data_IF_575073283265
#
_entry.id   IF_575073283265
#
_cell.length_a   1.000
_cell.length_b   1.000
_cell.length_c   1.000
_cell.angle_alpha   90.00
_cell.angle_beta   90.00
_cell.angle_gamma   90.00
#
_symmetry.space_group_name_H-M   'P 1'
#
loop_
_entity.id
_entity.type
_entity.pdbx_description
1 polymer ?
#
# COMPACT_ATOMS: atom_id res chain seq x y z
N UNK A 1 -7.26 -8.23 2.33
CA UNK A 1 -7.49 -9.77 1.76
C UNK A 1 -8.73 -10.22 2.90
N UNK A 2 -8.02 -10.77 3.86
CA UNK A 2 -8.53 -11.37 5.33
C UNK A 2 -10.00 -10.73 5.23
N UNK A 3 -9.50 -9.66 5.68
CA UNK A 3 -10.62 -8.87 6.42
C UNK A 3 -11.81 -8.00 5.23
N UNK A 4 -10.85 -8.16 4.20
CA UNK A 4 -11.85 -7.63 2.75
C UNK A 4 -12.17 -8.89 1.91
N UNK A 5 -12.93 -9.65 2.03
CA UNK A 5 -12.93 -11.07 1.38
C UNK A 5 -13.55 -11.30 0.17
N UNK A 6 -14.25 -10.18 -0.31
CA UNK A 6 -14.96 -9.58 -1.23
C UNK A 6 -14.13 -8.73 -2.50
N UNK A 7 -13.30 -8.39 -1.96
CA UNK A 7 -11.99 -7.63 -2.53
C UNK A 7 -11.06 -8.70 -3.14
N UNK A 8 -10.75 -9.66 -2.88
CA UNK A 8 -10.69 -10.50 -2.73
C UNK A 8 -11.18 -11.49 -3.63
N UNK A 9 -12.24 -12.18 -4.14
CA UNK A 9 -12.62 -12.83 -4.96
C UNK A 9 -12.65 -11.59 -6.05
N UNK A 10 -13.24 -10.72 -6.50
CA UNK A 10 -13.27 -9.96 -7.31
C UNK A 10 -11.66 -9.77 -7.90
N UNK A 11 -10.66 -9.85 -7.33
CA UNK A 11 -9.28 -10.05 -7.71
C UNK A 11 -8.99 -11.51 -8.43
N UNK A 12 -9.57 -12.02 -8.05
CA UNK A 12 -9.93 -13.44 -8.26
C UNK A 12 -10.40 -13.76 -9.56
N UNK A 13 -11.74 -13.20 -9.95
CA UNK A 13 -12.16 -13.34 -11.14
C UNK A 13 -11.68 -12.51 -12.28
N UNK A 14 -11.00 -11.49 -12.05
CA UNK A 14 -10.60 -10.45 -12.98
C UNK A 14 -8.81 -11.74 -13.46
N UNK A 15 -8.20 -12.19 -13.01
CA UNK A 15 -6.74 -13.16 -12.81
C UNK A 15 -7.73 -14.25 -13.40
N UNK A 16 -8.63 -14.88 -13.24
CA UNK A 16 -9.08 -16.12 -13.89
C UNK A 16 -9.94 -15.23 -15.57
N UNK A 17 -10.01 -14.52 -15.12
CA UNK A 17 -10.92 -13.48 -16.40
C UNK A 17 -9.27 -13.27 -17.55
N UNK A 18 -8.32 -13.06 -17.08
CA UNK A 18 -7.26 -12.13 -18.44
C UNK A 18 -6.28 -12.86 -18.21
N UNK A 19 -6.22 -14.11 -17.09
CA UNK A 19 -4.54 -14.80 -17.36
C UNK A 19 -5.04 -15.89 -17.29
N UNK A 20 -5.94 -16.61 -16.76
CA UNK A 20 -6.34 -17.96 -16.30
C UNK A 20 -5.43 -18.52 -15.61
N UNK A 21 -5.67 -20.06 -15.14
CA UNK A 21 -4.57 -20.63 -14.69
C UNK A 21 -2.93 -21.63 -15.14
N UNK A 22 -3.27 -21.43 -16.69
CA UNK A 22 -2.08 -21.92 -17.54
C UNK A 22 -0.40 -20.96 -17.30
N UNK A 23 -0.97 -20.33 -16.83
CA UNK A 23 1.03 -19.70 -16.39
C UNK A 23 0.76 -18.45 -15.55
N UNK A 24 1.49 -17.73 -14.59
CA UNK A 24 1.47 -16.62 -13.75
C UNK A 24 1.04 -15.31 -14.34
N UNK A 25 1.02 -14.54 -13.75
CA UNK A 25 1.00 -12.98 -14.23
C UNK A 25 2.26 -12.70 -15.10
N UNK A 26 2.44 -11.70 -15.54
CA UNK A 26 3.92 -10.66 -15.81
C UNK A 26 3.33 -9.39 -15.75
N UNK A 27 4.65 -8.54 -15.98
CA UNK A 27 3.98 -7.75 -16.48
C UNK A 27 3.76 -6.75 -17.73
N UNK A 28 3.54 -7.71 -18.75
CA UNK A 28 2.84 -7.57 -19.86
C UNK A 28 1.04 -7.41 -19.29
N UNK A 29 0.90 -8.05 -18.73
CA UNK A 29 -0.67 -8.54 -18.44
C UNK A 29 -1.11 -7.19 -17.45
N UNK A 30 -0.24 -6.87 -16.83
CA UNK A 30 -0.81 -5.30 -15.78
C UNK A 30 -1.60 -4.32 -16.18
N UNK A 31 -1.59 -3.92 -17.47
CA UNK A 31 -2.05 -2.75 -18.28
C UNK A 31 -3.65 -3.51 -18.43
N UNK A 32 -3.75 -4.63 -18.51
CA UNK A 32 -5.40 -5.64 -18.98
C UNK A 32 -5.94 -5.93 -17.53
N UNK A 33 -5.79 -5.32 -16.54
CA UNK A 33 -5.75 -5.93 -14.79
C UNK A 33 -6.02 -4.52 -14.31
N UNK A 34 -7.34 -3.77 -14.16
CA UNK A 34 -7.63 -2.92 -13.82
C UNK A 34 -8.03 -2.80 -12.78
N UNK A 35 -8.40 -3.59 -11.88
CA UNK A 35 -8.92 -4.18 -10.85
C UNK A 35 -8.00 -4.17 -9.50
N UNK A 36 -6.55 -4.81 -10.04
CA UNK A 36 -5.79 -5.03 -9.53
C UNK A 36 -4.07 -4.10 -9.36
N UNK A 37 -4.44 -2.73 -10.27
CA UNK A 37 -4.13 -1.37 -10.41
C UNK A 37 -5.03 -0.93 -9.42
N UNK A 38 -6.18 -0.57 -9.01
CA UNK A 38 -7.17 -0.20 -8.15
C UNK A 38 -6.93 -0.55 -6.91
N UNK A 39 -6.55 -1.70 -7.07
CA UNK A 39 -6.31 -3.00 -5.16
C UNK A 39 -5.00 -2.22 -4.64
N UNK A 40 -3.61 -1.99 -5.89
CA UNK A 40 -2.63 -0.96 -5.47
C UNK A 40 -2.31 -0.03 -4.80
N UNK A 41 -2.91 0.67 -6.02
CA UNK A 41 -3.43 2.28 -5.27
C UNK A 41 -4.32 2.56 -4.32
N UNK A 42 -5.12 2.01 -3.36
CA UNK A 42 -6.08 1.42 -2.67
C UNK A 42 -5.00 1.03 -1.31
N UNK A 43 -4.60 0.34 -1.86
CA UNK A 43 -3.27 -0.15 -0.72
C UNK A 43 -2.54 0.92 0.08
N UNK A 44 -1.55 1.31 -1.58
CA UNK A 44 -0.40 2.73 -0.98
C UNK A 44 -1.01 3.89 -0.64
N UNK A 45 -2.44 3.92 -0.69
CA UNK A 45 -3.03 5.36 0.02
C UNK A 45 -3.61 4.99 1.65
N UNK A 46 -4.31 3.50 1.63
CA UNK A 46 -4.67 3.02 2.61
C UNK A 46 -3.81 2.45 4.00
N UNK A 47 -2.84 1.61 3.34
CA UNK A 47 -1.44 1.59 4.53
C UNK A 47 -0.51 2.11 4.00
N UNK A 48 -0.36 3.08 4.70
CA UNK A 48 1.02 4.44 4.26
C UNK A 48 2.06 3.41 5.47
N UNK A 49 3.38 3.26 4.39
CA UNK A 49 4.78 2.89 5.25
C UNK A 49 5.40 4.05 6.10
N UNK A 50 5.27 5.28 5.35
CA UNK A 50 5.84 6.66 5.93
C UNK A 50 4.51 7.22 6.39
N UNK A 51 3.66 7.18 7.18
CA UNK A 51 2.56 8.19 7.73
C UNK A 51 2.94 9.48 8.12
N UNK A 52 4.34 9.90 8.04
CA UNK A 52 4.59 11.01 8.51
C UNK A 52 5.42 12.24 7.04
N UNK A 53 5.51 10.96 5.68
CA UNK A 53 6.13 11.77 5.07
C UNK A 53 8.05 11.71 5.66
N UNK A 54 9.00 12.12 4.90
CA UNK A 54 10.30 12.87 4.56
C UNK A 54 10.21 14.09 5.18
N UNK A 55 10.79 14.17 6.50
CA UNK A 55 10.96 15.77 6.86
C UNK A 55 12.04 16.39 5.65
N UNK A 56 10.97 18.09 6.29
CA UNK A 56 11.98 18.46 5.00
C UNK A 56 12.15 19.77 6.09
N UNK A 57 13.41 20.93 5.33
CA UNK A 57 13.42 22.29 6.39
C UNK A 57 13.51 23.04 5.61
N UNK A 58 13.23 24.26 6.23
CA UNK A 58 12.62 25.54 5.57
C UNK A 58 14.07 26.18 5.08
N UNK A 59 14.32 26.50 3.60
CA UNK A 59 15.92 27.08 3.30
C UNK A 59 15.76 28.48 3.90
N UNK A 60 14.80 29.48 3.84
CA UNK A 60 14.77 30.55 4.38
C UNK A 60 13.40 30.94 5.18
N UNK A 61 13.81 32.10 5.43
CA UNK A 61 12.48 32.34 6.37
C UNK A 61 11.32 32.61 5.07
N UNK A 62 9.50 32.11 5.92
CA UNK A 62 8.70 32.40 5.16
C UNK A 62 7.52 32.59 5.35
N UNK A 63 6.42 33.12 5.01
CA UNK A 63 4.87 33.37 5.63
C UNK A 63 4.44 32.30 4.73
N UNK A 64 3.02 31.57 5.68
CA UNK A 64 1.87 30.36 5.26
C UNK A 64 0.87 31.40 5.86
N UNK A 65 -0.20 31.84 5.47
CA UNK A 65 -1.87 32.01 6.15
C UNK A 65 -1.43 33.26 7.18
N UNK A 66 -0.64 33.93 7.39
CA UNK A 66 -0.03 34.82 8.30
C UNK A 66 0.79 34.16 9.07
N UNK A 67 1.31 33.29 9.11
CA UNK A 67 2.07 32.07 10.10
C UNK A 67 3.53 32.66 9.60
N UNK A 68 4.44 33.14 10.61
CA UNK A 68 5.93 32.94 10.38
C UNK A 68 6.44 31.67 10.72
N UNK A 69 6.92 31.59 9.71
CA UNK A 69 8.06 30.09 9.73
C UNK A 69 9.24 30.51 9.43
N UNK A 70 10.25 30.56 10.30
CA UNK A 70 11.49 30.65 10.39
C UNK A 70 12.50 29.66 9.72
N UNK A 71 13.52 29.79 8.86
CA UNK A 71 14.49 29.63 8.41
C UNK A 71 15.27 28.14 8.68
N UNK A 72 15.32 26.83 8.43
CA UNK A 72 15.69 26.12 9.69
C UNK A 72 14.50 24.96 10.26
N UNK A 73 12.63 25.59 10.09
CA UNK A 73 11.97 25.17 10.59
C UNK A 73 11.28 23.84 9.24
N UNK A 74 11.46 22.25 10.78
CA UNK A 74 11.42 21.56 10.01
C UNK A 74 9.92 21.29 9.76
N UNK A 75 9.46 20.51 8.46
CA UNK A 75 8.29 20.22 8.03
C UNK A 75 8.08 18.77 8.40
N UNK A 76 6.59 18.65 8.93
CA UNK A 76 6.47 17.15 9.04
C UNK A 76 5.03 17.38 7.89
N UNK A 77 5.15 16.16 7.08
CA UNK A 77 3.97 15.99 5.91
C UNK A 77 3.13 15.17 6.74
N UNK A 78 1.46 15.66 6.87
CA UNK A 78 0.65 14.26 7.46
C UNK A 78 0.35 13.41 6.23
N UNK A 79 0.73 12.97 6.11
CA UNK A 79 0.28 11.88 4.61
C UNK A 79 -0.89 11.09 5.00
N UNK A 80 -0.88 10.33 6.22
CA UNK A 80 -1.82 9.78 7.05
C UNK A 80 -3.50 10.66 6.65
N UNK A 81 -3.21 11.78 7.18
CA UNK A 81 -4.40 12.74 7.10
C UNK A 81 -4.82 13.01 5.42
N UNK A 82 -3.60 13.35 4.62
CA UNK A 82 -4.21 13.79 3.43
C UNK A 82 -4.60 12.76 2.54
N UNK A 83 -4.08 10.95 2.83
CA UNK A 83 -5.03 10.24 1.77
C UNK A 83 -6.00 9.54 2.58
N UNK A 84 -6.53 10.12 3.57
CA UNK A 84 -7.92 10.22 4.33
C UNK A 84 -8.90 10.76 4.53
N UNK A 85 -8.57 12.18 3.71
CA UNK A 85 -8.99 13.45 3.17
C UNK A 85 -10.93 13.04 2.89
N UNK A 86 -12.03 13.27 3.37
CA UNK A 86 -13.23 12.92 2.93
C UNK A 86 -13.66 13.37 1.57
N UNK A 87 -13.18 14.80 1.58
CA UNK A 87 -13.43 15.67 0.16
C UNK A 87 -12.65 15.33 -1.18
N UNK A 88 -11.54 14.74 -0.88
CA UNK A 88 -11.08 13.98 -2.36
C UNK A 88 -11.17 12.60 -2.07
N UNK A 89 -11.57 11.38 -0.82
CA UNK A 89 -11.44 10.55 -1.23
C UNK A 89 -13.06 9.70 -1.11
N UNK A 90 -13.81 10.58 -0.50
CA UNK A 90 -15.53 10.35 -0.02
C UNK A 90 -15.23 10.20 1.51
N UNK A 91 -16.87 9.94 1.50
CA UNK A 91 -17.56 9.72 2.99
C UNK A 91 -16.88 8.18 3.32
N UNK A 92 -16.40 7.48 2.83
CA UNK A 92 -15.39 5.95 3.07
C UNK A 92 -13.82 5.71 2.75
N UNK A 93 -13.55 7.28 2.85
CA UNK A 93 -11.90 7.18 2.96
C UNK A 93 -10.94 6.39 3.94
N UNK A 94 -11.91 6.33 5.25
CA UNK A 94 -11.27 5.22 6.23
C UNK A 94 -11.17 3.84 5.74
N UNK A 95 -11.77 3.48 4.76
CA UNK A 95 -12.26 2.22 4.48
C UNK A 95 -11.43 2.02 3.16
N UNK A 96 -11.16 0.17 3.31
CA UNK A 96 -10.22 0.28 2.25
C UNK A 96 -11.62 0.09 1.27
N UNK A 97 -11.25 0.54 0.18
CA UNK A 97 -12.48 0.60 -1.10
C UNK A 97 -11.42 0.88 -2.38
N UNK A 98 -11.11 -0.55 -3.54
CA UNK A 98 -10.42 -0.69 -4.64
C UNK A 98 -11.59 0.35 -5.64
N UNK A 99 -12.72 0.31 -5.46
CA UNK A 99 -13.75 0.96 -6.24
C UNK A 99 -13.56 2.22 -6.27
N UNK A 100 -13.20 3.18 -5.56
CA UNK A 100 -12.31 4.30 -5.56
C UNK A 100 -11.99 4.96 -6.68
N UNK A 101 -10.81 4.11 -7.56
CA UNK A 101 -10.03 4.12 -8.35
C UNK A 101 -10.31 3.73 -9.29
N UNK A 102 -11.60 3.25 -9.81
CA UNK A 102 -12.36 2.79 -11.09
C UNK A 102 -13.44 4.05 -11.27
N UNK A 103 -13.83 3.85 -12.45
CA UNK A 103 -14.67 4.81 -13.68
C UNK A 103 -15.85 3.47 -13.90
N UNK A 104 -17.39 4.18 -14.51
CA UNK A 104 -17.96 3.44 -14.78
C UNK A 104 -17.92 2.08 -15.99
N UNK A 105 -16.84 2.10 -16.38
CA UNK A 105 -16.72 1.17 -17.58
C UNK A 105 -15.42 0.58 -17.21
N UNK A 106 -14.96 0.67 -15.54
CA UNK A 106 -14.08 -0.61 -14.93
C UNK A 106 -12.78 -0.14 -14.93
N UNK A 107 -12.70 1.15 -15.56
CA UNK A 107 -11.01 1.38 -15.95
C UNK A 107 -10.59 2.21 -14.89
N UNK A 108 -8.90 2.57 -14.33
CA UNK A 108 -7.97 2.90 -13.49
C UNK A 108 -8.94 4.65 -14.23
N UNK A 109 -9.04 5.29 -13.12
CA UNK A 109 -9.30 6.82 -13.46
C UNK A 109 -8.75 7.98 -12.37
N UNK A 110 -7.79 8.78 -12.97
CA UNK A 110 -7.46 9.77 -11.93
C UNK A 110 -8.31 10.20 -10.50
N UNK A 111 -7.67 10.40 -9.55
CA UNK A 111 -8.69 11.16 -8.82
C UNK A 111 -7.96 12.33 -8.56
N UNK A 112 -8.78 13.66 -8.44
CA UNK A 112 -7.93 14.96 -8.16
C UNK A 112 -6.92 15.69 -9.04
N UNK A 113 -7.11 14.92 -10.48
CA UNK A 113 -6.03 15.85 -11.09
C UNK A 113 -4.40 14.80 -11.07
N UNK A 114 -4.56 13.88 -9.81
CA UNK A 114 -3.51 12.86 -9.38
C UNK A 114 -3.30 11.81 -10.10
N UNK A 115 -2.11 11.77 -10.74
CA UNK A 115 -2.16 10.24 -11.26
C UNK A 115 -2.08 8.96 -10.64
N UNK A 116 -1.33 9.14 -9.65
CA UNK A 116 -1.07 8.22 -8.80
C UNK A 116 -2.55 7.74 -7.56
N UNK A 117 -3.34 9.02 -7.65
CA UNK A 117 -4.02 9.14 -6.76
C UNK A 117 -3.88 8.52 -5.65
N UNK A 118 -2.90 9.34 -4.80
CA UNK A 118 -2.30 9.22 -3.38
C UNK A 118 -1.48 10.02 -3.05
N UNK A 119 -0.84 10.34 -1.90
CA UNK A 119 0.28 10.86 -1.56
C UNK A 119 1.61 9.89 -1.59
N UNK A 120 1.52 9.03 -1.15
CA UNK A 120 2.10 8.12 -0.19
C UNK A 120 3.66 7.83 -0.43
N UNK A 121 3.88 8.89 -1.99
CA UNK A 121 5.38 8.70 -2.42
C UNK A 121 6.11 9.99 -2.24
N UNK A 122 4.76 11.18 -1.48
CA UNK A 122 5.17 12.38 -1.36
C UNK A 122 5.06 13.41 -2.55
N UNK A 123 5.12 14.65 -3.01
CA UNK A 123 4.34 15.44 -4.20
C UNK A 123 6.00 16.40 -3.95
N UNK A 124 5.82 17.22 -5.49
CA UNK A 124 6.50 18.30 -5.67
C UNK A 124 8.00 17.65 -6.46
N UNK A 125 8.60 18.46 -6.48
CA UNK A 125 10.39 18.15 -6.76
C UNK A 125 10.96 17.50 -6.16
N UNK A 126 10.87 16.63 -4.97
CA UNK A 126 11.07 16.12 -4.06
C UNK A 126 10.21 14.69 -3.94
N UNK A 127 9.66 14.39 -4.74
CA UNK A 127 8.45 13.31 -5.04
C UNK A 127 9.58 11.99 -5.04
N UNK A 128 9.48 10.98 -4.14
CA UNK A 128 9.98 9.71 -4.26
C UNK A 128 10.54 9.45 -5.59
N UNK A 129 12.04 9.13 -6.09
CA UNK A 129 12.33 8.44 -7.60
C UNK A 129 12.00 7.22 -7.65
N UNK A 130 11.85 6.59 -6.77
CA UNK A 130 11.52 4.76 -7.18
C UNK A 130 10.25 4.51 -6.66
N UNK A 131 9.60 5.69 -6.78
CA UNK A 131 8.00 5.12 -6.95
C UNK A 131 7.12 4.19 -8.17
N UNK A 132 8.36 4.44 -9.26
CA UNK A 132 7.69 3.38 -9.98
C UNK A 132 8.10 2.15 -10.18
N UNK A 133 8.99 1.71 -9.40
CA UNK A 133 9.74 0.60 -9.25
C UNK A 133 8.72 -0.35 -8.42
N UNK A 134 8.71 0.52 -7.48
CA UNK A 134 7.90 -0.01 -6.17
C UNK A 134 6.06 -0.05 -6.57
N UNK A 135 5.50 0.62 -7.37
CA UNK A 135 4.19 0.45 -7.93
C UNK A 135 4.27 -0.88 -8.86
N UNK A 136 5.07 -0.65 -9.76
CA UNK A 136 5.41 -2.30 -10.33
C UNK A 136 6.09 -3.20 -9.82
N UNK A 137 6.43 -3.50 -8.98
CA UNK A 137 6.78 -4.55 -8.10
C UNK A 137 5.26 -4.88 -6.92
N UNK A 138 4.64 -3.86 -6.83
CA UNK A 138 3.87 -4.24 -6.10
C UNK A 138 2.11 -5.08 -6.73
N UNK A 139 2.38 -4.22 -8.37
CA UNK A 139 1.25 -4.67 -8.74
C UNK A 139 1.71 -6.24 -9.09
N UNK A 140 2.81 -7.03 -9.40
CA UNK A 140 3.49 -8.19 -10.00
C UNK A 140 3.31 -8.95 -8.85
N UNK A 141 3.63 -8.18 -7.83
CA UNK A 141 3.47 -9.40 -6.57
C UNK A 141 2.10 -10.07 -5.53
N UNK A 142 1.34 -8.67 -6.09
CA UNK A 142 -0.30 -8.84 -5.81
C UNK A 142 -0.89 -9.63 -6.60
N UNK A 143 -0.98 -9.49 -7.97
CA UNK A 143 -1.27 -10.11 -9.24
C UNK A 143 -0.89 -12.09 -8.99
N UNK A 144 0.03 -12.22 -8.31
CA UNK A 144 1.08 -13.11 -8.35
C UNK A 144 0.59 -13.75 -7.13
N UNK A 145 0.68 -13.32 -6.09
CA UNK A 145 -0.41 -13.85 -4.43
C UNK A 145 -1.28 -14.29 -5.33
N UNK A 146 -2.16 -13.31 -5.55
CA UNK A 146 -3.69 -12.98 -5.50
C UNK A 146 -3.56 -14.81 -6.99
N UNK A 147 -3.28 -14.42 -8.12
CA UNK A 147 -3.21 -15.58 -8.89
C UNK A 147 -3.00 -16.63 -8.41
N UNK A 148 -1.98 -17.21 -7.33
CA UNK A 148 -1.76 -18.78 -7.15
C UNK A 148 -2.35 -19.05 -5.58
N UNK A 149 -2.61 -18.13 -4.95
CA UNK A 149 -3.26 -18.25 -3.15
C UNK A 149 -4.19 -17.61 -3.18
N UNK A 150 -5.54 -17.66 -2.03
CA UNK A 150 -6.38 -17.41 -1.67
C UNK A 150 -5.83 -18.00 0.00
N UNK A 151 -6.45 -16.48 0.68
CA UNK A 151 -6.03 -16.09 2.09
C UNK A 151 -7.39 -16.05 2.48
N UNK A 152 -7.27 -16.75 4.06
CA UNK A 152 -8.42 -16.90 4.42
C UNK A 152 -7.93 -17.21 6.16
N UNK A 153 -9.16 -16.38 7.13
CA UNK A 153 -9.09 -16.37 8.36
C UNK A 153 -9.02 -17.88 8.82
N UNK A 154 -8.35 -18.53 9.61
CA UNK A 154 -8.32 -19.84 10.24
C UNK A 154 -9.34 -19.79 11.29
N UNK A 155 -10.46 -21.23 11.06
CA UNK A 155 -11.32 -21.53 12.42
C UNK A 155 -10.89 -21.42 13.29
N UNK A 156 -11.35 -20.53 14.39
CA UNK A 156 -10.82 -20.16 15.54
C UNK A 156 -9.55 -19.53 16.09
N UNK A 157 -9.11 -18.48 15.16
CA UNK A 157 -8.35 -18.04 15.17
C UNK A 157 -8.99 -16.71 16.30
N UNK A 158 -7.76 -16.38 17.07
CA UNK A 158 -8.59 -15.54 18.47
C UNK A 158 -8.02 -13.97 17.70
N UNK A 159 -8.38 -13.37 18.73
CA UNK A 159 -8.46 -11.98 18.66
C UNK A 159 -9.10 -11.22 17.33
N UNK A 160 -9.09 -10.02 17.02
CA UNK A 160 -9.52 -9.46 16.32
C UNK A 160 -8.82 -8.39 15.45
N UNK A 161 -8.83 -8.93 13.95
CA UNK A 161 -7.92 -7.91 12.78
C UNK A 161 -8.26 -6.57 12.97
N UNK A 162 -7.10 -6.19 13.69
CA UNK A 162 -7.15 -4.80 14.02
C UNK A 162 -6.18 -4.13 12.86
N UNK A 163 -7.23 -3.85 11.81
CA UNK A 163 -6.35 -3.25 10.56
C UNK A 163 -5.42 -1.94 10.67
N UNK A 164 -6.00 -1.22 11.75
CA UNK A 164 -5.63 0.16 12.20
C UNK A 164 -4.50 0.44 13.16
N UNK A 165 -4.24 -0.82 13.88
CA UNK A 165 -2.87 -0.87 14.09
C UNK A 165 -1.84 -1.43 13.93
N UNK A 166 -1.45 -0.42 13.07
CA UNK A 166 -0.08 -0.82 12.43
C UNK A 166 0.75 -0.73 13.74
N UNK A 167 1.43 -1.63 13.87
CA UNK A 167 2.21 -2.15 15.01
C UNK A 167 2.89 -0.55 15.35
N UNK A 168 3.07 0.21 16.71
CA UNK A 168 3.66 1.11 17.03
C UNK A 168 5.02 1.38 17.18
N UNK A 169 6.16 0.63 16.13
CA UNK A 169 6.57 0.67 16.15
C UNK A 169 6.91 1.95 14.73
N UNK A 170 5.93 2.18 13.23
CA UNK A 170 6.06 2.79 12.28
C UNK A 170 6.33 3.90 12.52
N UNK A 171 5.35 5.25 13.17
CA UNK A 171 5.67 6.43 13.49
C UNK A 171 7.01 6.78 14.78
N UNK A 172 6.87 5.55 16.07
CA UNK A 172 7.89 5.59 17.30
C UNK A 172 8.95 5.38 16.14
N UNK A 173 9.17 4.54 15.04
CA UNK A 173 10.40 3.91 14.67
C UNK A 173 11.10 5.17 14.06
N UNK A 174 10.14 6.26 12.84
CA UNK A 174 10.63 7.97 12.51
C UNK A 174 10.71 9.03 13.15
N UNK A 175 10.32 8.82 14.52
CA UNK A 175 10.16 9.65 15.48
C UNK A 175 11.77 9.54 16.19
N UNK A 176 11.74 7.69 16.24
CA UNK A 176 13.13 7.41 16.82
C UNK A 176 14.32 7.62 16.06
N UNK A 177 14.08 7.27 14.52
CA UNK A 177 15.32 7.85 13.96
C UNK A 177 15.96 9.33 13.98
N UNK A 178 14.35 10.50 13.75
CA UNK A 178 14.67 11.89 13.86
C UNK A 178 15.44 11.93 15.14
N UNK A 179 14.94 11.11 16.56
CA UNK A 179 15.82 11.62 17.59
C UNK A 179 17.01 10.98 17.73
N UNK A 180 17.66 10.34 16.96
CA UNK A 180 18.56 9.49 16.98
C UNK A 180 19.79 10.26 16.57
N UNK A 181 19.48 10.97 15.35
CA UNK A 181 20.17 12.12 14.53
C UNK A 181 20.50 13.31 15.68
N UNK A 182 19.61 13.82 16.62
CA UNK A 182 19.69 14.51 17.52
C UNK A 182 20.79 13.90 18.87
N UNK A 183 21.44 12.92 18.38
CA UNK A 183 22.00 11.91 19.97
C UNK A 183 21.05 11.13 20.72
N UNK A 184 19.80 11.00 20.67
CA UNK A 184 18.67 9.88 20.96
C UNK A 184 19.24 8.68 20.47
N UNK A 185 19.60 7.67 21.14
CA UNK A 185 19.28 6.00 20.68
C UNK A 185 18.11 5.49 21.23
N UNK A 186 17.31 5.63 19.99
CA UNK A 186 16.26 4.63 20.43
C UNK A 186 16.18 3.71 19.44
N UNK A 187 16.02 2.18 20.28
CA UNK A 187 16.47 0.80 19.49
C UNK A 187 14.74 0.98 18.24
N UNK A 188 15.66 1.06 17.11
CA UNK A 188 14.40 0.69 15.74
C UNK A 188 14.04 -0.87 15.66
N UNK A 189 12.28 -0.71 15.91
CA UNK A 189 11.65 -1.80 15.50
C UNK A 189 11.43 -1.31 13.82
N UNK A 190 11.22 -2.18 13.25
CA UNK A 190 10.49 -1.59 11.64
C UNK A 190 9.13 -1.80 11.90
N UNK A 191 8.30 -1.31 11.31
CA UNK A 191 7.28 -1.13 11.02
C UNK A 191 6.53 -2.49 10.74
N UNK A 192 5.83 -3.42 10.82
CA UNK A 192 5.24 -4.52 10.90
C UNK A 192 3.83 -4.73 10.81
N UNK A 193 2.97 -4.72 10.61
CA UNK A 193 1.47 -5.14 11.03
C UNK A 193 1.74 -5.74 12.52
N UNK A 194 0.53 -5.97 13.35
CA UNK A 194 0.88 -6.52 14.30
C UNK A 194 0.28 -8.40 13.67
N UNK A 195 1.33 -9.23 14.49
CA UNK A 195 1.12 -10.51 14.19
C UNK A 195 -0.81 -10.97 14.13
N UNK A 196 -1.16 -11.74 13.25
CA UNK A 196 -2.03 -12.32 12.86
C UNK A 196 -1.87 -13.68 12.11
N UNK A 197 -2.77 -14.79 12.82
CA UNK A 197 -3.19 -15.77 11.89
C UNK A 197 -3.63 -15.92 10.42
N UNK A 198 -3.69 -16.35 9.42
CA UNK A 198 -3.80 -16.31 8.15
C UNK A 198 -3.76 -18.00 7.71
N UNK A 199 -4.25 -18.59 6.98
CA UNK A 199 -3.93 -19.52 5.71
C UNK A 199 -3.68 -18.92 4.75
N UNK A 200 -2.74 -19.54 3.59
CA UNK A 200 -2.79 -19.25 2.48
C UNK A 200 -3.01 -20.84 1.65
N UNK A 201 -3.49 -20.92 0.55
CA UNK A 201 -4.72 -22.20 0.25
C UNK A 201 -4.25 -22.11 -1.11
N UNK A 202 -3.06 -22.93 -1.74
CA UNK A 202 -3.03 -22.61 -2.99
C UNK A 202 -4.73 -22.47 -4.12
N UNK A 203 -4.72 -22.23 -5.13
CA UNK A 203 -5.97 -21.55 -5.97
C UNK A 203 -6.35 -22.93 -6.67
N UNK A 204 -4.94 -23.31 -7.36
CA UNK A 204 -4.99 -24.88 -8.11
C UNK A 204 -3.85 -25.64 -8.29
N UNK A 205 -3.77 -26.69 -8.41
CA UNK A 205 -2.58 -27.98 -8.71
C UNK A 205 -1.74 -27.01 -10.00
N UNK A 206 -2.22 -26.44 -10.37
CA UNK A 206 -0.56 -25.75 -11.20
C UNK A 206 -0.14 -24.61 -10.78
N UNK A 207 -1.09 -23.76 -10.12
CA UNK A 207 -0.32 -22.80 -9.16
C UNK A 207 0.18 -23.44 -8.13
N UNK A 208 -0.16 -24.75 -7.45
CA UNK A 208 1.12 -25.01 -6.41
C UNK A 208 2.09 -25.87 -6.75
N UNK A 209 2.21 -26.17 -8.10
CA UNK A 209 3.59 -27.27 -9.07
C UNK A 209 4.13 -25.94 -9.51
N UNK A 210 3.71 -25.15 -9.75
CA UNK A 210 4.41 -23.57 -10.35
C UNK A 210 5.27 -23.05 -9.55
N UNK A 211 4.60 -22.78 -7.78
CA UNK A 211 5.47 -22.61 -6.54
C UNK A 211 6.72 -23.70 -6.16
N UNK A 212 6.16 -24.97 -6.51
CA UNK A 212 7.26 -26.06 -6.05
C UNK A 212 8.19 -25.98 -6.67
N UNK A 213 8.38 -25.50 -8.22
CA UNK A 213 9.22 -25.77 -8.36
C UNK A 213 9.98 -24.65 -8.66
N UNK A 214 9.67 -23.36 -8.33
CA UNK A 214 10.22 -21.80 -8.04
C UNK A 214 10.84 -22.28 -6.66
N UNK A 215 10.35 -23.05 -5.66
CA UNK A 215 11.78 -22.85 -4.30
C UNK A 215 12.49 -23.92 -4.80
N UNK A 216 12.12 -25.04 -5.48
CA UNK A 216 13.49 -25.85 -5.80
C UNK A 216 14.40 -25.58 -6.65
N UNK A 217 14.84 -23.67 -7.15
CA UNK A 217 15.55 -23.21 -7.97
C UNK A 217 16.24 -22.24 -6.85
N UNK A 218 15.82 -22.34 -5.30
CA UNK A 218 16.51 -21.77 -4.64
C UNK A 218 17.42 -22.37 -3.73
N UNK A 219 16.96 -23.78 -3.67
CA UNK A 219 17.38 -24.68 -2.81
C UNK A 219 18.83 -25.37 -3.72
#
# INVERSE_FOLDING_TARGET
>A
MIAYPQVQSRAHAELDEVIGSARPPTFADIPSLPYIRAMVKETLRWSLTVPFGVSHASIADDWYEGMFIPKGTVCLQNMRLINSEPDVFGSDAADYNPDRYLDKDRQVKVLDGREDGHMSFGFGRRICPGRHVAEGTFMIDIATLLWSMRFERPEGARGELDLRSVASGGVIAYVAFLLSLFGFVLTSKRSHPVHFEYKAIPRSAEAEGMLQEALNLYE
#
